data_IF_530265846684
#
_entry.id   IF_530265846684
#
_cell.length_a   1.000
_cell.length_b   1.000
_cell.length_c   1.000
_cell.angle_alpha   90.00
_cell.angle_beta   90.00
_cell.angle_gamma   90.00
#
_symmetry.space_group_name_H-M   'P 1'
#
loop_
_entity.id
_entity.type
_entity.pdbx_description
1 polymer ?
#
# COMPACT_ATOMS: atom_id res chain seq x y z
N UNK A 1 0.75 18.56 9.08
CA UNK A 1 1.97 17.37 9.05
C UNK A 1 1.48 16.39 10.13
N UNK A 2 2.01 14.99 9.83
CA UNK A 2 1.92 13.88 10.80
C UNK A 2 3.81 13.30 10.98
N UNK A 3 3.39 13.07 12.30
CA UNK A 3 4.22 12.27 12.85
C UNK A 3 3.69 10.98 13.87
N UNK A 4 4.53 9.85 14.36
CA UNK A 4 4.16 9.45 15.51
C UNK A 4 5.69 8.97 15.92
N UNK A 5 5.45 8.38 17.37
CA UNK A 5 6.62 7.99 18.37
C UNK A 5 6.60 7.04 18.45
N UNK A 6 7.35 5.98 18.95
CA UNK A 6 7.52 4.64 19.44
C UNK A 6 6.48 4.34 20.28
N UNK A 7 6.50 5.26 20.95
CA UNK A 7 5.12 4.95 21.91
C UNK A 7 3.30 4.82 21.31
N UNK A 8 3.58 5.18 20.36
CA UNK A 8 2.48 5.27 19.53
C UNK A 8 1.65 6.26 19.83
N UNK A 9 1.92 7.25 19.77
CA UNK A 9 1.68 9.05 20.01
C UNK A 9 1.75 9.23 18.65
N UNK A 10 0.66 9.57 17.95
CA UNK A 10 0.25 10.40 16.45
C UNK A 10 0.29 11.77 17.14
N UNK A 11 0.99 13.00 16.43
CA UNK A 11 1.07 14.33 16.64
C UNK A 11 0.63 15.22 15.10
N UNK A 12 -0.39 16.09 15.43
CA UNK A 12 -0.98 16.79 13.86
C UNK A 12 -0.06 18.25 14.32
N UNK A 13 0.47 18.60 13.03
CA UNK A 13 1.18 20.05 13.20
C UNK A 13 0.17 20.76 12.07
N UNK A 14 -0.28 21.91 12.18
CA UNK A 14 0.06 22.91 11.54
C UNK A 14 0.78 23.58 10.82
N UNK A 15 1.04 23.36 8.67
CA UNK A 15 2.59 23.22 8.25
C UNK A 15 2.83 24.64 8.20
N UNK A 16 1.89 25.74 8.65
CA UNK A 16 1.98 27.16 8.18
C UNK A 16 2.41 27.62 9.61
N UNK A 17 2.53 27.50 10.27
CA UNK A 17 1.98 28.16 11.64
C UNK A 17 3.03 27.19 12.80
N UNK A 18 3.23 26.13 12.04
CA UNK A 18 3.89 24.94 12.95
C UNK A 18 3.85 24.79 14.41
N UNK A 19 2.43 25.25 14.65
CA UNK A 19 1.33 25.13 15.97
C UNK A 19 0.86 23.20 16.03
N UNK A 20 1.29 22.73 17.35
CA UNK A 20 0.88 21.30 17.52
C UNK A 20 -0.47 21.49 17.24
N UNK A 21 -1.72 20.86 16.23
CA UNK A 21 -3.03 20.58 16.28
C UNK A 21 -3.65 19.65 17.58
N UNK A 22 -2.81 18.39 17.65
CA UNK A 22 -3.51 17.52 18.58
C UNK A 22 -2.52 16.50 19.02
N UNK A 23 -2.05 15.61 19.65
CA UNK A 23 -1.52 14.13 20.47
C UNK A 23 -2.11 13.27 20.55
N UNK A 24 -2.48 12.41 20.15
CA UNK A 24 -3.46 11.18 20.68
C UNK A 24 -2.50 9.76 20.74
N UNK A 25 -2.75 9.27 21.78
CA UNK A 25 -2.22 7.69 21.77
C UNK A 25 -3.10 6.69 21.46
N UNK A 26 -2.54 6.01 20.57
CA UNK A 26 -2.89 4.84 19.76
C UNK A 26 -2.82 3.55 19.57
N UNK A 27 -1.40 3.32 20.30
CA UNK A 27 -0.78 2.10 20.15
C UNK A 27 -0.29 1.60 18.08
N UNK A 28 -0.33 2.86 17.80
CA UNK A 28 0.51 2.62 16.25
C UNK A 28 1.84 2.68 15.98
N UNK A 29 2.25 1.79 15.33
CA UNK A 29 3.78 1.66 14.87
C UNK A 29 3.44 2.72 13.47
N UNK A 30 2.68 2.06 12.74
CA UNK A 30 2.71 3.10 11.40
C UNK A 30 1.40 3.52 10.88
N UNK A 31 1.17 4.68 10.31
CA UNK A 31 0.45 5.46 9.53
C UNK A 31 0.18 5.89 8.00
N UNK A 32 -1.20 5.76 7.45
CA UNK A 32 -1.19 6.40 6.52
C UNK A 32 -2.75 7.28 6.42
N UNK A 33 -2.39 8.33 5.81
CA UNK A 33 -3.26 9.14 5.36
C UNK A 33 -3.48 9.30 3.76
N UNK A 34 -4.80 9.80 3.55
CA UNK A 34 -6.00 10.29 2.91
C UNK A 34 -7.54 9.60 2.86
N UNK A 35 -8.31 10.49 3.05
CA UNK A 35 -10.13 10.68 2.17
C UNK A 35 -10.11 12.05 1.61
N UNK A 36 -10.51 12.13 0.21
CA UNK A 36 -10.45 13.24 -0.57
C UNK A 36 -11.81 14.02 -0.19
N UNK A 37 -12.92 13.58 0.99
CA UNK A 37 -14.06 14.37 0.78
C UNK A 37 -14.07 15.19 2.23
N UNK A 38 -13.00 16.11 2.20
CA UNK A 38 -12.17 17.26 3.04
C UNK A 38 -12.41 16.89 4.63
N UNK A 39 -13.14 15.31 5.35
CA UNK A 39 -12.45 15.01 6.66
C UNK A 39 -10.93 14.19 6.10
N UNK A 40 -10.33 14.75 6.99
CA UNK A 40 -8.72 13.97 6.67
C UNK A 40 -8.78 12.95 8.22
N UNK A 41 -8.85 11.39 7.42
CA UNK A 41 -9.13 10.47 8.15
C UNK A 41 -8.12 9.69 8.22
N UNK A 42 -7.34 9.26 9.30
CA UNK A 42 -5.70 8.53 9.25
C UNK A 42 -6.04 7.11 9.74
N UNK A 43 -5.79 6.19 9.25
CA UNK A 43 -6.15 4.78 9.50
C UNK A 43 -4.38 4.52 9.86
N UNK A 44 -3.99 4.24 11.37
CA UNK A 44 -3.00 3.59 12.07
C UNK A 44 -3.10 2.49 12.40
N UNK A 45 -1.84 1.78 12.27
CA UNK A 45 -1.90 0.77 12.64
C UNK A 45 -1.12 0.14 13.55
N UNK A 46 -1.68 -0.59 14.57
CA UNK A 46 -0.53 -1.39 14.93
C UNK A 46 -0.15 -2.89 15.38
N UNK A 47 0.10 -3.75 15.94
CA UNK A 47 0.31 -5.05 16.06
C UNK A 47 -0.81 -5.89 15.69
N UNK A 48 -2.28 -5.87 16.34
CA UNK A 48 -3.54 -6.30 16.08
C UNK A 48 -5.05 -5.67 15.83
N UNK A 49 -4.32 -4.51 15.55
CA UNK A 49 -5.66 -3.81 15.21
C UNK A 49 -5.33 -1.90 14.26
N UNK A 50 -6.68 -1.71 13.83
CA UNK A 50 -6.74 -0.42 13.03
C UNK A 50 -7.23 0.28 13.78
N UNK A 51 -7.09 1.59 14.19
CA UNK A 51 -7.48 3.09 14.58
C UNK A 51 -7.64 3.84 13.29
N UNK A 52 -9.11 4.42 12.98
CA UNK A 52 -9.69 5.13 12.26
C UNK A 52 -9.46 6.51 13.43
N UNK A 53 -8.61 7.40 13.16
CA UNK A 53 -8.53 8.58 13.52
C UNK A 53 -9.02 10.47 13.06
N UNK A 54 -9.59 10.86 13.37
CA UNK A 54 -9.71 12.04 13.27
C UNK A 54 -8.03 13.01 13.90
N UNK A 55 -7.39 13.31 13.21
CA UNK A 55 -6.02 13.20 13.45
C UNK A 55 -5.68 15.25 13.93
N UNK A 56 -6.65 15.93 13.12
CA UNK A 56 -6.95 17.34 13.57
C UNK A 56 -8.25 17.39 14.54
N UNK A 57 -8.81 16.77 15.07
CA UNK A 57 -9.41 16.77 16.48
C UNK A 57 -8.78 15.65 17.79
N UNK A 58 -7.95 14.99 16.92
CA UNK A 58 -7.51 14.26 18.50
C UNK A 58 -7.77 13.22 19.29
N UNK A 59 -9.02 12.41 18.36
CA UNK A 59 -10.07 11.36 18.29
C UNK A 59 -9.71 10.45 17.72
N UNK A 60 -10.18 9.44 18.27
CA UNK A 60 -10.11 7.65 17.43
C UNK A 60 -11.66 7.78 17.59
N UNK A 61 -12.00 7.86 16.30
CA UNK A 61 -13.59 7.44 15.38
C UNK A 61 -13.68 5.85 15.41
N UNK A 62 -12.74 5.27 15.57
CA UNK A 62 -12.92 3.92 15.37
C UNK A 62 -11.84 2.86 16.02
N UNK A 63 -11.79 1.78 16.27
CA UNK A 63 -10.89 0.82 16.71
C UNK A 63 -11.17 -0.37 16.02
N UNK A 64 -10.82 -0.58 15.40
CA UNK A 64 -10.87 -2.40 14.89
C UNK A 64 -9.99 -3.32 15.41
N UNK A 65 -10.34 -4.57 15.85
CA UNK A 65 -9.65 -5.47 15.99
C UNK A 65 -9.29 -6.36 15.03
N UNK A 66 -8.60 -7.09 14.73
CA UNK A 66 -8.70 -8.07 13.97
C UNK A 66 -7.27 -9.04 14.11
N UNK A 67 -7.13 -9.33 15.53
CA UNK A 67 -6.12 -10.11 15.64
C UNK A 67 -5.94 -11.96 15.31
N UNK A 68 -7.57 -12.06 15.49
CA UNK A 68 -7.83 -13.33 14.91
C UNK A 68 -7.58 -13.70 13.45
N UNK A 69 -6.81 -13.04 12.72
CA UNK A 69 -7.17 -12.75 11.31
C UNK A 69 -5.52 -12.43 10.98
N UNK A 70 -4.65 -12.49 12.19
CA UNK A 70 -3.33 -12.51 11.74
C UNK A 70 -2.45 -13.38 12.22
N UNK A 71 -3.58 -14.46 12.34
CA UNK A 71 -2.42 -16.03 13.23
C UNK A 71 -1.28 -15.79 13.61
N UNK A 72 -1.04 -14.65 14.61
CA UNK A 72 0.32 -14.45 15.20
C UNK A 72 1.01 -13.61 14.42
N UNK A 73 1.01 -13.00 13.43
CA UNK A 73 1.73 -12.04 12.76
C UNK A 73 1.26 -10.33 12.82
N UNK A 74 2.02 -9.53 12.64
CA UNK A 74 1.78 -8.36 12.48
C UNK A 74 1.19 -8.02 11.25
N UNK A 75 0.91 -6.75 10.96
CA UNK A 75 0.55 -6.16 9.48
C UNK A 75 1.42 -5.17 9.60
N UNK A 76 1.57 -5.74 8.08
CA UNK A 76 3.05 -5.48 7.27
C UNK A 76 2.50 -4.10 6.17
N UNK A 77 2.10 -3.79 5.46
CA UNK A 77 0.94 -2.80 5.20
C UNK A 77 -0.51 -2.80 4.74
N UNK A 78 -1.54 -1.61 4.53
CA UNK A 78 -2.22 -1.23 3.96
C UNK A 78 -2.53 -0.27 2.89
N UNK A 79 -3.47 -0.63 2.20
CA UNK A 79 -4.33 0.53 1.46
C UNK A 79 -5.84 0.65 1.33
N UNK A 80 -5.96 1.75 1.41
CA UNK A 80 -7.57 2.44 1.58
C UNK A 80 -8.23 2.40 0.28
N UNK A 81 -9.28 1.02 -0.29
CA UNK A 81 -9.90 1.11 -1.50
C UNK A 81 -10.88 2.21 -1.59
N UNK A 82 -10.15 3.72 -1.78
CA UNK A 82 -11.53 4.78 -1.90
C UNK A 82 -12.39 4.47 -2.90
N UNK A 83 -13.66 4.86 -1.92
CA UNK A 83 -14.86 4.33 -3.21
C UNK A 83 -15.64 3.37 -2.80
N UNK A 84 -15.22 2.17 -2.16
CA UNK A 84 -15.62 0.92 -1.94
C UNK A 84 -15.94 0.95 -0.15
N UNK A 85 -15.20 2.07 1.09
CA UNK A 85 -15.67 1.78 2.48
C UNK A 85 -15.07 0.34 2.84
N UNK A 86 -13.56 0.02 2.08
CA UNK A 86 -13.12 -1.13 2.37
C UNK A 86 -11.32 -0.38 3.17
N UNK A 87 -10.45 -1.38 3.65
CA UNK A 87 -9.15 -1.62 3.81
C UNK A 87 -9.14 -2.76 3.18
N UNK A 88 -7.73 -2.87 1.98
CA UNK A 88 -6.87 -3.62 2.52
C UNK A 88 -6.01 -3.79 3.01
N UNK A 89 -4.91 -4.91 3.78
CA UNK A 89 -3.78 -4.95 4.27
C UNK A 89 -2.85 -6.43 4.06
N UNK A 90 -1.45 -6.27 4.17
CA UNK A 90 -0.95 -7.57 4.22
C UNK A 90 -0.64 -7.63 5.68
N UNK A 91 0.03 -8.98 5.79
CA UNK A 91 0.87 -9.37 7.37
C UNK A 91 2.11 -9.85 7.24
N UNK A 92 2.43 -9.47 7.54
CA UNK A 92 4.23 -9.70 7.53
C UNK A 92 3.93 -11.87 8.08
N UNK A 93 3.87 -12.32 7.02
CA UNK A 93 4.00 -13.87 6.99
C UNK A 93 4.89 -14.38 5.97
N UNK A 94 5.55 -16.10 6.22
CA UNK A 94 5.80 -16.34 5.09
C UNK A 94 4.84 -17.46 4.12
N UNK A 95 3.66 -16.87 4.64
CA UNK A 95 3.03 -17.31 3.60
C UNK A 95 1.98 -16.09 3.53
N UNK A 96 1.74 -15.54 2.25
CA UNK A 96 1.58 -14.06 1.74
C UNK A 96 -0.24 -14.13 1.80
N UNK A 97 -0.70 -13.79 2.96
CA UNK A 97 -2.17 -13.31 3.01
C UNK A 97 -2.82 -11.21 2.57
N UNK A 98 -3.70 -11.59 1.89
CA UNK A 98 -4.22 -10.03 1.61
C UNK A 98 -5.53 -10.24 2.59
N UNK A 99 -5.84 -9.30 2.97
CA UNK A 99 -7.73 -9.37 3.93
C UNK A 99 -7.75 -7.91 3.05
N UNK A 100 -9.45 -8.24 3.19
CA UNK A 100 -10.33 -6.84 2.85
C UNK A 100 -11.53 -6.73 3.65
N UNK A 101 -11.26 -5.99 5.05
CA UNK A 101 -11.99 -5.10 6.15
C UNK A 101 -13.19 -4.17 5.42
N UNK A 102 -14.30 -4.35 5.22
CA UNK A 102 -15.12 -3.80 4.85
C UNK A 102 -15.53 -2.68 6.19
N UNK A 103 -15.62 -1.41 6.25
CA UNK A 103 -15.99 -0.41 7.56
C UNK A 103 -17.57 -0.61 7.56
N UNK A 104 -18.20 -0.65 6.42
CA UNK A 104 -19.63 -0.76 6.27
C UNK A 104 -20.44 -1.81 6.75
N UNK A 105 -19.97 -2.82 6.84
CA UNK A 105 -20.17 -4.36 7.54
C UNK A 105 -19.80 -4.68 8.74
N UNK A 106 -18.24 -4.12 9.26
CA UNK A 106 -17.34 -3.86 10.27
C UNK A 106 -17.19 -5.51 10.67
N UNK A 107 -16.66 -6.13 9.07
CA UNK A 107 -16.11 -7.36 9.42
C UNK A 107 -14.80 -7.68 8.23
N UNK A 108 -14.32 -8.60 8.12
CA UNK A 108 -13.83 -9.06 7.00
C UNK A 108 -14.69 -9.49 6.08
N UNK A 109 -14.55 -8.59 4.81
CA UNK A 109 -15.09 -9.40 3.66
C UNK A 109 -14.53 -10.58 2.76
N UNK A 110 -13.21 -10.36 2.36
CA UNK A 110 -12.51 -11.36 1.80
C UNK A 110 -10.63 -11.54 2.60
N UNK A 111 -10.84 -12.98 1.96
CA UNK A 111 -9.28 -13.13 2.30
C UNK A 111 -8.27 -14.37 0.39
N UNK A 112 -7.63 -13.37 0.36
CA UNK A 112 -6.73 -13.93 -0.40
C UNK A 112 -5.25 -14.06 -0.40
N UNK A 113 -5.13 -15.76 0.11
CA UNK A 113 -3.81 -16.12 0.10
C UNK A 113 -2.58 -16.42 -1.55
N UNK A 114 -1.72 -15.61 -1.77
CA UNK A 114 -1.63 -15.13 -3.04
C UNK A 114 -0.12 -15.92 -3.02
N UNK A 115 -0.05 -17.34 -2.41
CA UNK A 115 0.97 -18.58 -2.72
C UNK A 115 2.22 -18.51 -3.02
N UNK A 116 2.96 -17.79 -1.96
CA UNK A 116 4.97 -18.41 -1.92
C UNK A 116 5.56 -18.43 -0.76
N UNK A 117 6.35 -18.61 -0.98
CA UNK A 117 7.50 -18.12 0.34
C UNK A 117 7.75 -17.08 0.90
N UNK A 118 7.86 -16.08 0.56
CA UNK A 118 8.13 -14.16 0.57
C UNK A 118 7.12 -13.67 1.29
N UNK A 119 7.21 -13.02 1.82
CA UNK A 119 6.70 -12.30 2.39
C UNK A 119 6.30 -10.77 1.97
N UNK A 120 4.79 -10.34 1.58
CA UNK A 120 4.88 -9.50 0.96
C UNK A 120 5.02 -8.31 1.86
N UNK A 121 6.00 -6.91 1.59
CA UNK A 121 6.47 -5.70 1.80
C UNK A 121 5.54 -4.60 1.71
N UNK A 122 5.28 -4.44 0.74
CA UNK A 122 3.96 -3.43 0.34
C UNK A 122 3.26 -3.86 -1.20
N UNK A 123 2.04 -2.80 -1.21
CA UNK A 123 0.85 -3.33 -1.48
C UNK A 123 0.55 -2.08 -2.31
N UNK A 124 0.43 -1.73 -3.75
CA UNK A 124 0.13 -0.78 -4.09
C UNK A 124 -1.39 -0.66 -5.12
N UNK A 125 -1.73 0.20 -5.31
CA UNK A 125 -3.45 -0.58 -6.24
C UNK A 125 -3.60 0.51 -7.34
N UNK A 126 -3.88 0.39 -8.22
CA UNK A 126 -3.78 0.89 -10.06
C UNK A 126 -4.48 2.29 -9.70
N UNK A 127 -4.62 3.02 -10.29
CA UNK A 127 -5.55 4.19 -10.75
C UNK A 127 -6.76 4.08 -10.78
N UNK A 128 -7.37 3.25 -11.61
CA UNK A 128 -8.87 2.69 -11.67
C UNK A 128 -9.06 1.87 -10.97
N UNK A 129 -8.36 1.27 -9.75
CA UNK A 129 -8.74 0.34 -8.80
C UNK A 129 -9.31 -1.22 -9.43
N UNK A 130 -8.69 -1.39 -10.46
CA UNK A 130 -8.39 -2.71 -11.71
C UNK A 130 -7.33 -3.39 -10.84
N UNK A 131 -6.21 -3.33 -10.28
CA UNK A 131 -5.41 -3.81 -10.13
C UNK A 131 -4.33 -3.71 -9.08
N UNK A 132 -4.52 -4.85 -8.22
CA UNK A 132 -3.83 -4.99 -7.29
C UNK A 132 -1.95 -5.05 -7.51
N UNK A 133 -1.11 -4.51 -6.88
CA UNK A 133 0.42 -4.83 -7.00
C UNK A 133 0.98 -5.47 -5.52
N UNK A 134 1.61 -6.47 -5.50
CA UNK A 134 2.23 -7.25 -4.50
C UNK A 134 3.93 -7.05 -4.50
N UNK A 135 4.33 -6.66 -3.77
CA UNK A 135 5.83 -6.27 -3.91
C UNK A 135 6.26 -7.56 -3.08
N UNK A 136 7.21 -8.17 -3.93
CA UNK A 136 7.79 -9.52 -2.75
C UNK A 136 9.32 -9.06 -2.64
N UNK A 137 10.01 -9.81 -1.84
CA UNK A 137 11.84 -10.13 -2.02
C UNK A 137 11.97 -9.98 -3.37
N UNK A 138 11.72 -11.00 -3.94
CA UNK A 138 12.25 -11.23 -5.51
C UNK A 138 11.16 -11.35 -6.87
N UNK A 139 10.23 -10.73 -6.65
CA UNK A 139 8.48 -10.48 -7.54
C UNK A 139 7.76 -9.64 -7.12
N UNK A 140 7.22 -9.13 -8.31
CA UNK A 140 5.77 -8.56 -8.13
C UNK A 140 5.16 -9.14 -8.49
N UNK A 141 3.66 -9.61 -7.90
CA UNK A 141 2.25 -10.47 -8.73
C UNK A 141 1.56 -8.94 -8.86
N UNK A 142 1.16 -9.11 -9.98
CA UNK A 142 -0.51 -8.08 -10.07
C UNK A 142 -1.68 -9.02 -10.04
N UNK A 143 -2.42 -8.65 -9.11
CA UNK A 143 -3.63 -9.17 -9.41
C UNK A 143 -5.06 -8.23 -9.88
N UNK A 144 -5.73 -9.00 -10.98
CA UNK A 144 -7.15 -8.44 -11.37
C UNK A 144 -8.01 -8.36 -10.64
N UNK A 145 -8.52 -7.12 -10.08
CA UNK A 145 -9.74 -7.31 -8.56
C UNK A 145 -10.91 -7.76 -9.15
N UNK A 146 -11.35 -7.80 -10.52
CA UNK A 146 -12.53 -8.44 -10.88
C UNK A 146 -12.50 -9.99 -11.12
N UNK A 147 -11.41 -10.12 -11.69
CA UNK A 147 -11.70 -12.00 -11.69
C UNK A 147 -10.96 -12.22 -11.23
N UNK A 148 -9.77 -12.20 -10.28
CA UNK A 148 -8.65 -12.77 -9.44
C UNK A 148 -7.55 -13.09 -9.89
N UNK A 149 -7.61 -13.01 -11.73
CA UNK A 149 -6.31 -13.23 -12.31
C UNK A 149 -5.11 -13.16 -11.79
N UNK A 150 -4.42 -13.80 -11.31
CA UNK A 150 -3.06 -13.63 -10.83
C UNK A 150 -2.27 -13.59 -11.76
N UNK A 151 -1.11 -12.39 -12.21
CA UNK A 151 -0.02 -12.44 -12.90
C UNK A 151 0.98 -12.21 -12.05
N UNK A 152 1.99 -13.22 -12.29
CA UNK A 152 3.10 -12.79 -12.06
C UNK A 152 4.33 -12.73 -12.47
N UNK A 153 5.35 -11.89 -12.39
CA UNK A 153 6.36 -11.42 -12.66
C UNK A 153 7.90 -11.53 -11.70
N UNK A 154 8.51 -13.06 -12.07
CA UNK A 154 9.81 -13.22 -11.61
C UNK A 154 10.64 -12.19 -12.21
N UNK A 155 11.59 -11.64 -11.30
CA UNK A 155 13.19 -10.89 -11.23
C UNK A 155 12.55 -9.30 -11.40
N UNK A 156 12.73 -8.87 -9.98
CA UNK A 156 13.66 -7.64 -9.38
C UNK A 156 15.01 -8.63 -9.70
N UNK A 157 15.72 -8.03 -10.89
CA UNK A 157 17.05 -8.51 -11.17
C UNK A 157 18.38 -8.66 -9.48
N UNK A 158 18.80 -9.63 -10.02
CA UNK A 158 20.37 -9.88 -8.94
C UNK A 158 20.41 -9.67 -7.62
N UNK A 159 20.02 -8.21 -7.63
CA UNK A 159 19.90 -7.68 -5.85
C UNK A 159 19.13 -7.13 -5.16
N UNK A 160 18.59 -7.99 -3.84
CA UNK A 160 17.96 -7.66 -3.15
C UNK A 160 17.05 -6.35 -3.13
N UNK A 161 15.47 -6.10 -3.21
CA UNK A 161 14.85 -5.34 -3.40
C UNK A 161 14.73 -4.48 -1.71
N UNK A 162 16.00 -4.29 -1.40
CA UNK A 162 16.43 -3.71 -0.49
C UNK A 162 15.72 -2.23 -0.54
N UNK A 163 14.62 -1.77 -0.25
CA UNK A 163 13.99 -0.91 0.23
C UNK A 163 13.54 -0.06 -0.99
N UNK A 164 14.03 0.04 -2.17
CA UNK A 164 13.36 1.03 -2.98
C UNK A 164 13.17 0.91 -4.72
N UNK A 165 12.08 0.00 -4.61
CA UNK A 165 11.59 -0.64 -6.00
C UNK A 165 9.86 0.81 -5.30
N UNK A 166 9.91 0.91 -6.55
CA UNK A 166 9.04 2.41 -6.99
C UNK A 166 7.85 1.80 -8.59
N UNK A 167 6.48 1.51 -7.84
CA UNK A 167 5.92 0.95 -9.00
C UNK A 167 4.88 2.36 -8.96
N UNK A 168 4.56 2.20 -10.32
CA UNK A 168 3.56 3.26 -10.84
C UNK A 168 2.19 2.57 -12.00
N UNK A 169 1.53 2.31 -12.17
CA UNK A 169 0.50 2.47 -12.99
C UNK A 169 0.18 3.13 -13.91
N UNK A 170 0.19 3.22 -15.14
CA UNK A 170 -0.35 4.49 -15.90
C UNK A 170 -1.57 4.33 -15.89
N UNK A 171 -1.68 6.07 -16.41
CA UNK A 171 -3.28 6.58 -16.53
C UNK A 171 -4.21 5.53 -16.68
N UNK A 172 -4.26 4.74 -17.53
CA UNK A 172 -5.21 3.77 -17.81
C UNK A 172 -5.17 2.52 -17.78
N UNK A 173 -4.14 1.92 -16.46
CA UNK A 173 -4.33 0.76 -15.66
C UNK A 173 -3.94 -0.31 -16.96
N UNK A 174 -3.18 0.20 -17.57
CA UNK A 174 -2.68 -0.86 -19.24
C UNK A 174 -1.55 -1.09 -18.91
N UNK A 175 -0.35 -0.47 -17.89
CA UNK A 175 0.92 -0.36 -17.61
C UNK A 175 1.13 -0.53 -16.41
N UNK A 176 2.13 -1.57 -16.08
CA UNK A 176 2.89 -0.84 -14.61
C UNK A 176 4.31 -0.28 -15.18
N UNK A 177 5.06 0.10 -14.29
CA UNK A 177 6.09 0.63 -14.42
C UNK A 177 6.37 -0.10 -12.89
N UNK A 178 8.22 -0.52 -13.13
CA UNK A 178 9.24 -1.14 -12.06
C UNK A 178 10.09 -0.18 -12.37
N UNK A 179 10.68 0.33 -11.21
CA UNK A 179 11.80 1.35 -11.25
C UNK A 179 12.63 1.13 -10.13
N UNK A 180 14.25 0.19 -9.91
CA UNK A 180 14.47 -0.30 -8.72
C UNK A 180 15.69 0.63 -9.26
N UNK A 181 15.98 2.03 -9.70
CA UNK A 181 17.04 2.86 -9.78
C UNK A 181 18.43 2.07 -10.31
N UNK A 182 18.51 1.06 -10.72
CA UNK A 182 19.06 0.15 -11.46
C UNK A 182 18.30 -0.04 -13.18
N UNK A 183 17.24 -0.45 -12.84
CA UNK A 183 16.65 -0.68 -14.29
C UNK A 183 15.13 -0.20 -14.05
N UNK A 184 14.75 0.27 -15.04
CA UNK A 184 13.18 0.99 -15.69
C UNK A 184 12.85 -0.47 -16.01
N UNK A 185 11.30 -1.34 -15.97
CA UNK A 185 11.18 -1.85 -16.67
C UNK A 185 9.47 -1.55 -16.68
N UNK A 186 8.70 -2.16 -17.80
CA UNK A 186 7.21 -1.47 -18.13
C UNK A 186 6.79 -2.91 -18.77
N UNK A 187 5.59 -3.43 -18.29
CA UNK A 187 4.73 -4.43 -18.99
C UNK A 187 3.03 -3.93 -18.88
N UNK A 188 3.06 -5.07 -19.67
CA UNK A 188 1.74 -4.88 -20.15
C UNK A 188 0.81 -5.81 -19.14
N UNK A 189 -0.17 -5.35 -18.62
CA UNK A 189 -0.98 -5.89 -18.03
C UNK A 189 -2.07 -7.12 -18.06
N UNK A 190 -2.46 -6.54 -19.65
CA UNK A 190 -3.08 -7.80 -20.05
C UNK A 190 -2.50 -8.89 -20.80
N UNK A 191 -1.27 -8.73 -21.50
CA UNK A 191 -0.38 -9.80 -22.00
C UNK A 191 0.50 -10.79 -20.88
N UNK A 192 1.00 -9.66 -19.79
CA UNK A 192 1.75 -9.87 -19.12
C UNK A 192 3.48 -9.90 -19.23
N UNK A 193 3.44 -9.17 -20.99
CA UNK A 193 4.51 -9.11 -21.22
C UNK A 193 5.53 -8.00 -20.98
N UNK A 194 6.72 -8.10 -21.13
CA UNK A 194 7.47 -6.79 -20.95
C UNK A 194 7.70 -6.01 -21.82
N UNK A 195 7.16 -4.84 -22.27
CA UNK A 195 7.05 -3.69 -23.52
C UNK A 195 8.16 -3.09 -23.52
N UNK A 196 9.02 -3.02 -22.61
CA UNK A 196 10.19 -1.70 -22.44
C UNK A 196 11.33 -2.47 -21.14
N UNK A 197 12.27 -2.81 -21.41
CA UNK A 197 13.54 -2.02 -20.48
C UNK A 197 14.53 -1.82 -20.64
N UNK A 198 14.79 -0.94 -19.61
CA UNK A 198 16.74 0.05 -19.43
C UNK A 198 17.50 -0.33 -18.62
N UNK A 199 18.90 -0.09 -18.25
CA UNK A 199 19.21 0.09 -17.29
C UNK A 199 19.76 1.23 -16.82
N UNK A 200 18.84 2.56 -17.44
CA UNK A 200 18.88 4.39 -17.16
C UNK A 200 18.57 4.46 -15.91
N UNK A 201 19.07 5.24 -14.91
CA UNK A 201 19.21 5.75 -13.64
C UNK A 201 18.41 6.82 -13.26
N UNK A 202 17.11 7.09 -13.96
CA UNK A 202 16.31 8.22 -13.93
C UNK A 202 14.56 7.98 -14.81
N UNK A 203 13.52 7.39 -13.82
CA UNK A 203 12.70 8.22 -14.67
C UNK A 203 11.84 8.63 -13.97
N UNK A 204 11.69 9.87 -14.25
CA UNK A 204 10.24 10.83 -13.32
C UNK A 204 8.84 10.41 -14.20
N UNK A 205 7.83 10.28 -13.36
CA UNK A 205 6.50 10.44 -13.84
C UNK A 205 6.11 10.97 -12.73
N UNK A 206 5.93 11.93 -14.27
CA UNK A 206 4.97 13.19 -13.39
C UNK A 206 3.40 13.10 -13.95
N UNK A 207 2.27 13.64 -13.67
CA UNK A 207 0.44 13.50 -13.57
C UNK A 207 0.78 13.52 -15.47
N UNK A 208 1.19 13.29 -16.49
CA UNK A 208 1.56 13.92 -17.89
C UNK A 208 2.62 12.64 -18.47
N UNK A 209 1.92 11.11 -18.91
CA UNK A 209 2.46 10.27 -19.83
C UNK A 209 3.40 10.66 -20.56
N UNK A 210 4.74 11.02 -19.90
CA UNK A 210 6.09 11.40 -20.84
C UNK A 210 6.68 10.51 -19.69
N UNK A 211 7.56 9.56 -20.35
CA UNK A 211 8.86 9.26 -19.48
C UNK A 211 9.69 9.86 -20.27
N UNK A 212 11.47 10.63 -19.73
CA UNK A 212 12.33 11.17 -20.00
C UNK A 212 13.36 10.38 -20.09
N UNK A 213 13.88 9.24 -21.01
CA UNK A 213 14.85 8.22 -20.98
C UNK A 213 16.12 9.84 -21.63
N UNK A 214 17.34 9.68 -21.12
CA UNK A 214 18.44 10.32 -22.02
C UNK A 214 19.08 9.08 -22.79
#
# INVERSE_FOLDING_TARGET
MFSHDKEGTVKTWDLKSGLLLSSIVCDATQGMVVNENETIELILFGYSNFNIVNPIKGEIKKEINIREYLYGNAIDDIILYQGSDAILFSIKSSDPYIFVYSLANDSIAGEAQFGYNSPIYDIDLSHHHHHIALMKQDSVSIVEIKTGKLTSFANAPDDRMDGHLELSFNSTDQYIMFNNFKNIRVLDLNSGEEIFSTKAQIACWGSGDTIFCD
#
